data_IF_506051444400
#
_entry.id   IF_506051444400
#
_cell.length_a   1.000
_cell.length_b   1.000
_cell.length_c   1.000
_cell.angle_alpha   90.00
_cell.angle_beta   90.00
_cell.angle_gamma   90.00
#
_symmetry.space_group_name_H-M   'P 1'
#
loop_
_entity.id
_entity.type
_entity.pdbx_description
1 polymer ?
#
# COMPACT_ATOMS: atom_id res chain seq x y z
N UNK A 1 -6.18 60.06 -4.21
CA UNK A 1 -6.16 58.96 -4.06
C UNK A 1 -5.22 58.10 -5.04
N UNK A 2 -4.36 57.65 -4.89
CA UNK A 2 -3.22 56.57 -5.38
C UNK A 2 -3.86 55.80 -5.94
N UNK A 3 -4.02 54.37 -6.59
CA UNK A 3 -4.64 53.57 -6.84
C UNK A 3 -3.17 52.46 -7.03
N UNK A 4 -3.17 51.36 -5.99
CA UNK A 4 -1.94 50.96 -5.83
C UNK A 4 -2.03 50.00 -6.94
N UNK A 5 -1.28 49.04 -7.21
CA UNK A 5 -0.79 48.20 -8.61
C UNK A 5 -1.22 46.89 -8.26
N UNK A 6 -2.41 46.12 -8.30
CA UNK A 6 -2.52 45.19 -8.45
C UNK A 6 -1.18 44.40 -8.95
N UNK A 7 -0.70 44.08 -7.79
CA UNK A 7 0.02 42.68 -8.42
C UNK A 7 -0.11 41.49 -9.07
N UNK A 8 -0.06 41.47 -10.11
CA UNK A 8 -0.24 39.92 -10.97
C UNK A 8 0.64 39.28 -10.80
N UNK A 9 0.41 38.64 -9.76
CA UNK A 9 1.01 36.82 -9.74
C UNK A 9 0.92 35.95 -11.44
N UNK A 10 2.01 36.38 -11.47
CA UNK A 10 2.34 35.45 -12.76
C UNK A 10 2.34 34.70 -12.90
N UNK A 11 1.28 33.97 -14.34
CA UNK A 11 0.88 32.94 -14.39
C UNK A 11 2.04 31.38 -14.67
N UNK A 12 3.17 32.48 -14.86
CA UNK A 12 4.34 31.42 -15.06
C UNK A 12 5.16 30.72 -13.73
N UNK A 13 4.51 31.27 -12.43
CA UNK A 13 4.99 30.47 -11.50
C UNK A 13 3.48 28.97 -11.15
N UNK A 14 2.30 29.50 -11.45
CA UNK A 14 1.40 28.37 -11.40
C UNK A 14 1.62 26.98 -12.19
N UNK A 15 2.26 27.23 -13.81
CA UNK A 15 2.24 26.44 -14.59
C UNK A 15 3.99 25.62 -14.42
N UNK A 16 4.69 26.20 -13.44
CA UNK A 16 6.18 25.59 -13.13
C UNK A 16 5.69 24.84 -11.88
N UNK A 17 5.15 25.40 -10.89
CA UNK A 17 4.27 23.97 -9.79
C UNK A 17 3.29 22.65 -10.52
N UNK A 18 2.65 23.62 -11.57
CA UNK A 18 2.01 22.56 -12.09
C UNK A 18 2.88 21.03 -12.72
N UNK A 19 4.37 21.34 -13.78
CA UNK A 19 5.02 20.67 -14.44
C UNK A 19 5.74 19.77 -13.03
N UNK A 20 6.15 20.04 -12.04
CA UNK A 20 6.94 19.81 -10.96
C UNK A 20 5.93 18.69 -10.26
N UNK A 21 4.70 19.13 -10.20
CA UNK A 21 3.84 18.12 -9.18
C UNK A 21 3.30 16.67 -10.16
N UNK A 22 3.11 17.23 -11.76
CA UNK A 22 3.04 16.34 -12.53
C UNK A 22 4.38 15.24 -12.80
N UNK A 23 5.06 15.62 -12.77
CA UNK A 23 6.53 14.73 -12.66
C UNK A 23 6.69 13.92 -11.35
N UNK A 24 6.80 14.49 -10.39
CA UNK A 24 6.08 13.63 -8.79
C UNK A 24 5.71 12.68 -9.30
N UNK A 25 3.89 12.80 -9.56
CA UNK A 25 3.19 11.76 -10.17
C UNK A 25 3.41 11.01 -10.85
N UNK A 26 4.39 11.22 -11.71
CA UNK A 26 5.00 10.44 -13.48
C UNK A 26 6.46 9.31 -12.36
N UNK A 27 6.80 9.56 -11.31
CA UNK A 27 7.76 9.05 -10.68
C UNK A 27 6.83 8.16 -9.83
N UNK A 28 5.92 8.82 -8.99
CA UNK A 28 5.10 7.91 -8.29
C UNK A 28 4.62 6.40 -8.74
N UNK A 29 4.03 6.81 -10.16
CA UNK A 29 3.23 5.84 -10.64
C UNK A 29 4.49 4.52 -11.17
N UNK A 30 5.94 5.11 -11.99
CA UNK A 30 6.70 4.31 -11.84
C UNK A 30 7.29 3.10 -11.03
N UNK A 31 7.27 4.27 -9.65
CA UNK A 31 7.66 3.40 -8.17
C UNK A 31 6.86 2.34 -8.06
N UNK A 32 5.86 2.76 -7.82
CA UNK A 32 4.57 2.00 -7.66
C UNK A 32 4.11 0.60 -8.62
N UNK A 33 4.64 0.55 -9.95
CA UNK A 33 4.73 -0.61 -10.53
C UNK A 33 5.84 -1.21 -10.58
N UNK A 34 6.95 -0.79 -9.78
CA UNK A 34 7.76 -1.88 -9.61
C UNK A 34 7.24 -2.83 -8.18
N UNK A 35 6.20 -2.14 -7.73
CA UNK A 35 5.58 -2.94 -6.38
C UNK A 35 4.36 -3.72 -6.96
N UNK A 36 3.95 -4.05 -7.87
CA UNK A 36 3.14 -4.54 -8.49
C UNK A 36 2.67 -6.30 -8.01
N UNK A 37 1.87 -6.39 -7.69
CA UNK A 37 1.41 -7.71 -7.01
C UNK A 37 2.19 -9.38 -8.11
N UNK A 38 1.41 -8.75 -9.04
CA UNK A 38 1.87 -9.69 -10.49
C UNK A 38 3.86 -10.00 -10.24
N UNK A 39 4.53 -8.81 -9.95
CA UNK A 39 6.06 -9.54 -10.02
C UNK A 39 6.18 -9.92 -9.01
N UNK A 40 5.83 -9.58 -7.46
CA UNK A 40 5.59 -10.25 -6.68
C UNK A 40 5.46 -11.68 -6.62
N UNK A 41 4.15 -12.42 -7.26
CA UNK A 41 3.88 -13.72 -7.16
C UNK A 41 5.08 -14.51 -8.23
N UNK A 42 5.37 -13.51 -9.23
CA UNK A 42 6.60 -13.46 -10.31
C UNK A 42 7.98 -14.20 -9.44
N UNK A 43 8.15 -13.52 -8.74
CA UNK A 43 9.44 -13.36 -7.42
C UNK A 43 9.31 -14.53 -6.46
N UNK A 44 8.32 -14.69 -5.74
CA UNK A 44 7.96 -15.79 -5.05
C UNK A 44 7.97 -17.42 -5.81
N UNK A 45 7.45 -17.64 -6.80
CA UNK A 45 7.34 -18.98 -7.66
C UNK A 45 8.90 -19.27 -8.19
N UNK A 46 9.41 -17.95 -8.90
CA UNK A 46 10.68 -17.91 -9.48
C UNK A 46 12.00 -17.66 -8.92
N UNK A 47 12.32 -17.53 -7.52
CA UNK A 47 13.61 -17.45 -6.58
C UNK A 47 13.27 -17.28 -5.01
N UNK A 48 14.54 -18.05 -4.36
CA UNK A 48 14.76 -18.13 -3.50
C UNK A 48 14.33 -17.18 -2.18
N UNK A 49 15.44 -15.51 -2.65
CA UNK A 49 14.97 -14.35 -2.82
C UNK A 49 14.02 -13.86 -1.92
N UNK A 50 12.99 -13.82 -2.85
CA UNK A 50 11.77 -13.99 -2.73
C UNK A 50 11.41 -13.93 -0.74
N UNK A 51 11.47 -15.23 -1.05
CA UNK A 51 11.56 -15.32 0.81
C UNK A 51 11.73 -14.65 1.73
N UNK A 52 12.68 -13.98 1.25
CA UNK A 52 13.94 -13.06 2.34
C UNK A 52 13.04 -12.12 3.12
N UNK A 53 11.78 -11.83 2.17
CA UNK A 53 10.79 -10.60 2.96
C UNK A 53 9.99 -11.19 4.71
N UNK A 54 10.13 -12.60 4.66
CA UNK A 54 10.23 -13.30 5.72
C UNK A 54 10.58 -13.51 6.85
N UNK A 55 12.03 -12.99 6.75
CA UNK A 55 12.80 -13.01 7.53
C UNK A 55 13.16 -12.11 8.66
N UNK A 56 14.30 -12.29 9.60
CA UNK A 56 13.87 -11.23 10.93
C UNK A 56 14.48 -10.14 10.32
N UNK A 57 15.35 -9.73 9.32
CA UNK A 57 16.07 -8.76 8.75
C UNK A 57 14.94 -7.99 7.32
N UNK A 58 13.90 -7.82 7.20
CA UNK A 58 13.36 -7.20 6.14
C UNK A 58 13.60 -6.03 5.12
N UNK A 59 14.77 -5.47 5.95
CA UNK A 59 15.48 -3.85 5.54
C UNK A 59 16.07 -3.88 4.99
N UNK A 60 17.54 -5.01 4.97
CA UNK A 60 18.13 -5.45 4.16
C UNK A 60 17.89 -5.72 3.28
N UNK A 61 17.00 -6.73 3.27
CA UNK A 61 16.01 -8.23 2.10
C UNK A 61 15.32 -6.67 0.82
N UNK A 62 14.98 -5.99 1.88
CA UNK A 62 13.95 -4.71 0.95
C UNK A 62 14.82 -4.09 -0.09
N UNK A 63 16.16 -3.57 0.13
CA UNK A 63 17.49 -3.00 -0.84
C UNK A 63 17.56 -4.13 -1.32
N UNK A 64 18.38 -5.41 -0.94
CA UNK A 64 18.58 -6.60 -2.07
C UNK A 64 17.79 -6.92 -2.93
N UNK A 65 16.25 -7.14 -2.98
CA UNK A 65 15.56 -7.36 -3.91
C UNK A 65 15.17 -6.77 -5.18
N UNK A 66 14.99 -6.94 -6.44
CA UNK A 66 15.67 -6.63 -8.12
C UNK A 66 14.39 -5.25 -7.64
N UNK A 67 13.34 -5.58 -6.92
CA UNK A 67 12.34 -4.29 -6.70
C UNK A 67 13.09 -3.26 -6.00
N UNK A 68 13.42 -3.44 -4.82
CA UNK A 68 13.91 -2.38 -4.16
C UNK A 68 15.33 -1.91 -4.82
N UNK A 69 16.11 -2.62 -6.06
CA UNK A 69 17.04 -1.74 -6.59
C UNK A 69 16.48 -1.09 -7.49
N UNK A 70 15.79 -1.71 -8.14
CA UNK A 70 15.03 -0.93 -9.32
C UNK A 70 14.60 0.34 -8.74
N UNK A 71 13.50 -0.13 -7.84
CA UNK A 71 12.80 1.57 -6.57
C UNK A 71 14.22 2.52 -6.62
N UNK A 72 15.23 2.28 -5.84
CA UNK A 72 16.48 2.74 -5.38
C UNK A 72 17.03 3.56 -6.71
N UNK A 73 16.74 2.89 -7.81
CA UNK A 73 17.76 3.16 -8.93
C UNK A 73 16.59 4.79 -9.51
N UNK A 74 15.14 4.63 -9.03
CA UNK A 74 14.20 5.45 -9.34
C UNK A 74 14.28 6.75 -8.21
N UNK A 75 14.46 6.56 -7.76
CA UNK A 75 14.64 7.69 -5.98
C UNK A 75 16.15 8.40 -6.48
N UNK A 76 17.31 7.65 -6.76
CA UNK A 76 18.80 7.99 -6.77
C UNK A 76 18.53 9.52 -7.75
N UNK A 77 17.61 9.65 -8.57
CA UNK A 77 18.01 11.10 -9.27
C UNK A 77 16.77 12.21 -8.60
N UNK A 78 16.06 11.49 -7.54
CA UNK A 78 15.11 13.02 -7.09
C UNK A 78 16.21 13.83 -5.82
N UNK A 79 15.85 15.14 -6.03
CA UNK A 79 16.51 16.14 -4.86
C UNK A 79 15.58 15.66 -3.17
N UNK A 80 16.01 16.43 -2.02
CA UNK A 80 15.49 15.86 -1.14
C UNK A 80 14.27 16.50 -0.86
N UNK A 81 13.78 17.68 -1.30
CA UNK A 81 12.18 18.22 -1.27
C UNK A 81 11.30 17.33 -1.93
N UNK A 82 11.62 16.27 -3.70
CA UNK A 82 11.09 15.59 -3.96
C UNK A 82 11.07 14.50 -3.29
N UNK A 83 11.88 13.92 -2.63
CA UNK A 83 12.09 12.51 -1.84
C UNK A 83 11.28 13.21 -0.58
N UNK A 84 11.01 14.22 0.22
CA UNK A 84 10.15 14.01 1.41
C UNK A 84 8.74 14.29 0.76
N UNK A 85 8.11 15.01 -0.04
CA UNK A 85 7.22 14.59 -0.92
C UNK A 85 5.98 13.47 -1.34
N UNK A 86 7.42 12.62 -1.97
CA UNK A 86 6.86 11.20 -1.86
C UNK A 86 6.61 10.64 -0.49
N UNK A 87 7.31 10.58 0.12
CA UNK A 87 7.49 10.31 1.59
C UNK A 87 6.02 10.46 2.19
N UNK A 88 5.60 11.53 1.71
CA UNK A 88 4.04 11.87 1.94
C UNK A 88 2.92 11.26 1.60
N UNK A 89 3.35 10.82 0.14
CA UNK A 89 1.89 10.56 -0.74
C UNK A 89 2.13 9.01 -0.06
N UNK A 90 3.47 8.36 0.40
CA UNK A 90 4.01 7.23 0.49
C UNK A 90 2.73 6.89 2.02
N UNK A 91 3.11 7.78 2.78
CA UNK A 91 2.19 7.54 3.54
C UNK A 91 0.83 7.64 4.17
N UNK A 92 0.57 8.63 2.98
CA UNK A 92 -1.37 8.72 2.70
C UNK A 92 -1.88 7.70 2.29
N UNK A 93 -0.34 6.61 1.34
CA UNK A 93 -1.33 5.64 0.35
C UNK A 93 -1.18 4.40 1.31
N UNK A 94 0.16 4.48 2.35
CA UNK A 94 -0.33 3.33 2.99
C UNK A 94 -1.30 3.37 3.98
N UNK A 95 -1.18 4.27 4.66
CA UNK A 95 -2.70 4.70 5.49
C UNK A 95 -3.90 3.99 4.77
N UNK A 96 -4.32 4.71 3.93
CA UNK A 96 -4.99 4.46 3.05
C UNK A 96 -5.83 2.48 2.62
N UNK A 97 -4.97 2.09 2.75
CA UNK A 97 -4.56 1.10 2.21
C UNK A 97 -4.77 -0.17 3.72
N UNK A 98 -4.20 0.21 4.59
CA UNK A 98 -4.50 -0.38 6.00
C UNK A 98 -5.86 -0.15 6.55
N UNK A 99 -6.27 1.31 6.07
CA UNK A 99 -7.87 1.29 6.49
C UNK A 99 -9.05 0.40 5.84
N UNK A 100 -8.30 0.12 4.23
CA UNK A 100 -8.99 -0.68 3.29
C UNK A 100 -9.01 -2.19 3.77
N UNK A 101 -8.02 -2.56 3.58
CA UNK A 101 -7.61 -3.80 4.44
C UNK A 101 -7.99 -4.47 5.94
N UNK A 102 -8.31 -3.39 6.75
CA UNK A 102 -8.97 -3.44 8.03
C UNK A 102 -10.70 -3.35 7.62
N UNK A 103 -11.11 -2.71 6.69
CA UNK A 103 -12.37 -2.61 6.78
C UNK A 103 -12.57 -4.43 5.94
N UNK A 104 -11.89 -4.61 4.66
CA UNK A 104 -11.55 -5.64 4.39
C UNK A 104 -12.48 -6.79 5.31
N UNK A 105 -11.08 -7.33 6.23
CA UNK A 105 -11.28 -8.32 6.79
C UNK A 105 -12.30 -7.83 7.61
N UNK A 106 -12.62 -7.09 8.22
CA UNK A 106 -14.14 -6.77 9.20
C UNK A 106 -15.39 -7.59 8.01
N UNK A 107 -15.42 -7.33 6.74
CA UNK A 107 -16.95 -7.87 5.89
C UNK A 107 -16.09 -8.96 5.76
N UNK A 108 -15.33 -9.39 5.24
CA UNK A 108 -14.75 -10.88 4.67
C UNK A 108 -15.00 -11.66 6.18
N UNK A 109 -14.97 -11.45 7.09
CA UNK A 109 -15.04 -12.52 8.50
C UNK A 109 -16.10 -12.29 8.70
N UNK A 110 -17.08 -11.11 9.01
CA UNK A 110 -17.84 -11.15 9.39
C UNK A 110 -19.36 -11.21 9.20
N UNK A 111 -19.31 -10.97 7.67
CA UNK A 111 -20.14 -11.02 6.52
C UNK A 111 -20.53 -12.74 6.70
N UNK A 112 -19.73 -13.75 6.30
CA UNK A 112 -19.97 -14.83 6.75
C UNK A 112 -20.50 -15.26 7.72
N UNK A 113 -20.00 -15.14 8.61
CA UNK A 113 -20.28 -15.28 10.07
C UNK A 113 -21.86 -15.22 10.35
N UNK A 114 -21.98 -13.90 9.89
CA UNK A 114 -23.30 -13.69 10.22
C UNK A 114 -24.65 -14.22 9.02
N UNK A 115 -24.00 -13.94 7.96
CA UNK A 115 -24.69 -15.18 7.06
C UNK A 115 -25.59 -16.54 7.56
N UNK A 116 -24.33 -17.03 8.01
CA UNK A 116 -24.08 -18.75 8.31
C UNK A 116 -25.15 -18.35 9.80
N UNK A 117 -25.01 -17.89 10.86
CA UNK A 117 -25.80 -17.43 11.67
C UNK A 117 -27.24 -17.32 12.10
N UNK A 118 -27.92 -16.51 10.80
CA UNK A 118 -28.82 -16.16 10.45
C UNK A 118 -29.64 -17.53 9.60
N UNK A 119 -28.47 -17.92 9.20
CA UNK A 119 -29.15 -18.93 8.34
C UNK A 119 -29.81 -20.26 9.09
N UNK A 120 -28.77 -20.13 10.49
CA UNK A 120 -29.30 -21.17 11.56
C UNK A 120 -30.23 -21.00 11.61
N UNK A 121 -30.93 -19.66 11.98
CA UNK A 121 -32.31 -19.22 12.61
C UNK A 121 -33.61 -18.96 11.69
N UNK A 122 -32.91 -18.77 10.20
CA UNK A 122 -34.18 -18.95 9.56
C UNK A 122 -34.59 -20.55 8.43
N UNK A 123 -33.69 -21.02 8.53
CA UNK A 123 -33.32 -22.30 8.09
C UNK A 123 -32.46 -23.33 7.96
N UNK A 124 -32.38 -24.10 9.61
CA UNK A 124 -31.60 -24.73 10.18
C UNK A 124 -30.89 -25.71 9.06
N UNK A 125 -31.88 -26.56 8.52
CA UNK A 125 -31.65 -27.63 8.04
C UNK A 125 -30.96 -27.76 6.54
N UNK A 126 -31.45 -26.59 6.06
CA UNK A 126 -30.70 -26.26 4.49
C UNK A 126 -29.13 -25.92 4.98
N UNK A 127 -29.05 -25.06 6.35
CA UNK A 127 -27.81 -24.36 6.80
C UNK A 127 -27.12 -25.61 6.93
N UNK A 128 -27.34 -26.64 7.34
CA UNK A 128 -26.47 -27.67 8.22
C UNK A 128 -26.27 -28.32 6.51
N UNK A 129 -27.23 -29.04 5.67
CA UNK A 129 -26.77 -29.25 4.13
C UNK A 129 -25.78 -28.63 3.65
N UNK A 130 -25.67 -27.21 3.88
CA UNK A 130 -24.72 -26.19 2.77
C UNK A 130 -23.49 -27.16 3.82
N UNK A 131 -23.60 -26.66 4.86
CA UNK A 131 -21.86 -26.56 5.58
C UNK A 131 -21.38 -27.87 5.53
N UNK A 132 -22.21 -28.94 5.92
CA UNK A 132 -21.84 -30.02 6.69
C UNK A 132 -21.98 -30.97 4.82
N UNK A 133 -22.76 -30.81 4.65
CA UNK A 133 -23.24 -31.59 2.86
C UNK A 133 -22.60 -30.97 1.99
N UNK A 134 -22.41 -29.58 1.48
CA UNK A 134 -22.10 -29.16 0.53
C UNK A 134 -20.54 -29.09 0.14
N UNK A 135 -19.63 -29.97 0.86
CA UNK A 135 -18.40 -30.17 0.24
C UNK A 135 -17.32 -29.11 -0.68
N UNK A 136 -17.12 -29.80 -1.76
CA UNK A 136 -16.42 -29.27 -2.40
C UNK A 136 -16.82 -27.30 -3.00
N UNK A 137 -18.21 -27.30 -2.95
CA UNK A 137 -18.61 -26.12 -3.58
C UNK A 137 -18.50 -24.92 -1.87
N UNK A 138 -18.44 -25.44 -0.78
CA UNK A 138 -18.40 -24.89 0.49
C UNK A 138 -17.26 -24.33 0.42
N UNK A 139 -15.85 -25.28 0.35
CA UNK A 139 -14.41 -25.16 0.29
C UNK A 139 -14.01 -24.52 -0.56
N UNK A 140 -14.92 -24.20 -1.74
CA UNK A 140 -14.43 -22.99 -2.89
C UNK A 140 -14.99 -21.58 -2.40
N UNK A 141 -16.16 -21.17 -1.61
CA UNK A 141 -16.66 -20.01 -0.89
C UNK A 141 -15.69 -20.12 0.07
N UNK A 142 -14.64 -21.12 0.73
CA UNK A 142 -13.62 -20.28 1.85
C UNK A 142 -12.30 -19.85 0.81
N UNK A 143 -12.41 -20.38 0.22
CA UNK A 143 -10.77 -20.51 -0.53
C UNK A 143 -10.93 -19.03 -1.35
N UNK A 144 -11.87 -19.19 -2.30
CA UNK A 144 -12.27 -17.62 -2.78
C UNK A 144 -12.55 -16.92 -1.96
N UNK A 145 -12.76 -16.46 -0.72
CA UNK A 145 -13.29 -15.17 0.66
C UNK A 145 -11.32 -15.51 1.13
N UNK A 146 -10.86 -16.33 1.46
CA UNK A 146 -9.87 -16.34 1.70
C UNK A 146 -8.66 -15.45 0.83
N UNK A 147 -8.42 -16.15 -0.21
CA UNK A 147 -7.76 -15.65 -1.29
C UNK A 147 -8.13 -13.88 -1.15
N UNK A 148 -9.14 -13.71 -1.66
CA UNK A 148 -9.66 -12.11 -1.73
C UNK A 148 -9.17 -11.49 -0.06
N UNK A 149 -8.89 -11.86 0.64
CA UNK A 149 -8.98 -11.55 1.50
C UNK A 149 -7.06 -11.29 1.61
N UNK A 150 -6.42 -12.52 1.22
CA UNK A 150 -4.88 -12.43 1.37
C UNK A 150 -4.93 -11.65 0.10
N UNK A 151 -5.65 -11.41 -0.87
CA UNK A 151 -5.26 -9.57 -2.28
C UNK A 151 -5.35 -8.37 -1.31
N UNK A 152 -6.14 -8.20 -0.51
CA UNK A 152 -6.36 -6.94 0.12
C UNK A 152 -5.18 -6.86 0.78
N UNK A 153 -4.62 -7.59 1.90
CA UNK A 153 -3.57 -7.68 2.70
C UNK A 153 -2.29 -7.43 1.80
N UNK A 154 -1.94 -8.52 0.55
CA UNK A 154 -0.38 -7.88 -0.12
C UNK A 154 -0.83 -6.57 -0.95
N UNK A 155 -1.66 -6.19 -0.77
CA UNK A 155 -1.78 -4.79 -1.61
C UNK A 155 -1.18 -3.80 -0.61
N UNK A 156 -2.00 -3.93 0.95
CA UNK A 156 -1.51 -3.62 1.74
C UNK A 156 -0.11 -3.57 2.35
N UNK A 157 -0.09 -5.08 2.38
CA UNK A 157 1.78 -5.20 2.37
C UNK A 157 2.58 -4.13 1.76
N UNK A 158 2.03 -4.09 0.10
CA UNK A 158 3.35 -3.36 -0.56
C UNK A 158 3.14 -2.28 -0.71
N UNK A 159 2.03 -1.44 -0.32
CA UNK A 159 2.42 -0.14 0.40
C UNK A 159 3.21 0.43 1.12
N UNK A 160 3.31 -0.39 2.36
CA UNK A 160 4.12 -0.24 3.39
C UNK A 160 5.19 -0.69 2.82
N UNK A 161 5.94 -1.20 2.33
CA UNK A 161 7.29 -1.10 1.45
C UNK A 161 7.68 0.08 0.74
N UNK A 162 7.17 0.30 -0.24
CA UNK A 162 6.85 2.12 -1.14
C UNK A 162 7.24 2.58 -0.28
N UNK A 163 6.65 2.43 0.91
CA UNK A 163 7.18 3.58 2.33
C UNK A 163 8.29 3.65 2.82
N UNK A 164 8.30 2.37 3.36
CA UNK A 164 9.60 2.12 4.04
C UNK A 164 10.49 2.27 3.30
N UNK A 165 10.80 2.37 1.72
CA UNK A 165 11.56 2.02 1.11
C UNK A 165 12.33 3.78 0.89
N UNK A 166 11.20 4.73 0.76
CA UNK A 166 11.42 5.69 0.47
C UNK A 166 11.62 6.76 1.99
N UNK A 167 11.83 5.96 2.58
CA UNK A 167 12.35 6.41 4.35
C UNK A 167 13.64 6.39 4.59
N UNK A 168 13.82 4.73 4.19
CA UNK A 168 15.03 4.36 3.96
C UNK A 168 15.97 5.62 3.35
N UNK A 169 15.54 5.76 2.36
CA UNK A 169 15.89 6.45 0.93
C UNK A 169 16.65 8.41 1.76
N UNK A 170 15.66 8.36 2.61
CA UNK A 170 15.81 9.78 3.38
C UNK A 170 16.60 9.78 4.34
N UNK A 171 17.17 8.63 5.37
CA UNK A 171 18.02 8.32 6.04
C UNK A 171 19.47 8.21 5.23
N UNK A 172 19.20 7.34 4.83
CA UNK A 172 20.76 7.09 4.33
C UNK A 172 21.07 8.45 3.49
N UNK A 173 20.45 9.40 3.43
CA UNK A 173 20.82 10.90 2.86
C UNK A 173 20.98 11.47 3.65
N UNK A 174 21.06 10.93 4.85
CA UNK A 174 21.11 12.22 6.80
C UNK A 174 19.94 12.71 6.56
N UNK A 175 18.73 12.91 5.90
CA UNK A 175 17.72 13.71 6.46
C UNK A 175 16.80 13.24 7.37
N UNK A 176 16.42 14.04 8.17
CA UNK A 176 15.34 13.67 9.19
C UNK A 176 14.73 13.31 9.16
N UNK A 177 13.22 11.93 9.00
CA UNK A 177 12.03 11.80 9.32
C UNK A 177 11.30 12.83 9.61
N UNK A 178 10.33 13.53 9.02
CA UNK A 178 9.22 14.28 10.36
C UNK A 178 8.34 13.01 11.13
N UNK A 179 8.91 12.37 12.09
CA UNK A 179 8.46 11.09 12.97
C UNK A 179 7.02 12.14 13.32
N UNK A 180 5.69 11.52 13.18
CA UNK A 180 4.70 12.23 14.13
C UNK A 180 4.92 12.15 15.36
N UNK A 181 5.02 12.95 16.48
CA UNK A 181 5.25 13.23 17.69
C UNK A 181 3.95 12.44 17.99
N UNK A 182 3.69 11.17 18.59
CA UNK A 182 2.70 10.42 19.81
C UNK A 182 2.31 10.75 21.02
N UNK A 183 3.52 11.80 21.67
CA UNK A 183 3.12 11.94 23.00
C UNK A 183 1.78 13.22 23.19
N UNK A 184 1.10 13.34 22.52
CA UNK A 184 0.10 14.02 22.42
C UNK A 184 -1.43 13.72 22.69
N UNK A 185 -1.49 11.63 22.60
CA UNK A 185 -2.54 11.07 22.33
C UNK A 185 -2.73 10.47 24.07
N UNK A 186 -2.42 10.98 24.90
CA UNK A 186 -3.36 10.56 26.18
C UNK A 186 -4.44 11.27 27.02
#
# INVERSE_FOLDING_TARGET
MTAEPAMAVAPTNAAAAGRDREALWAVWRRLTTEFRFVRLVRHLVGSRSGWGLYEVDVVSTLKATPMGVSAGAILADLDAPQLTALAGIARINAARNDALWKMAALFYVSGPVTAILAGFQVAPEFTRMIMVGGGFGFALIIVGVSASLLGYYTINWRAGQVAALIELELIERGQALAVPDHSTAE
#
